data_IF_895877547070
#
_entry.id   IF_895877547070
#
_cell.length_a   1.000
_cell.length_b   1.000
_cell.length_c   1.000
_cell.angle_alpha   90.00
_cell.angle_beta   90.00
_cell.angle_gamma   90.00
#
_symmetry.space_group_name_H-M   'P 1'
#
loop_
_entity.id
_entity.type
_entity.pdbx_description
1 polymer ?
#
# COMPACT_ATOMS: atom_id res chain seq x y z
N UNK A 1 -9.69 7.20 -26.57
CA UNK A 1 -8.98 7.00 -25.55
C UNK A 1 -9.24 5.55 -25.18
N UNK A 2 -8.22 4.71 -24.62
CA UNK A 2 -8.51 3.34 -24.29
C UNK A 2 -9.40 3.67 -23.25
N UNK A 3 -10.42 2.04 -23.18
CA UNK A 3 -11.17 2.60 -21.61
C UNK A 3 -10.39 2.00 -20.47
N UNK A 4 -10.09 2.47 -19.44
CA UNK A 4 -9.70 2.64 -18.26
C UNK A 4 -9.56 1.23 -17.44
N UNK A 5 -9.08 0.44 -17.10
CA UNK A 5 -8.87 -0.93 -16.11
C UNK A 5 -9.90 -1.02 -15.45
N UNK A 6 -10.65 -2.43 -15.25
CA UNK A 6 -11.60 -2.70 -14.07
C UNK A 6 -11.32 -2.54 -12.93
N UNK A 7 -10.49 -1.72 -12.56
CA UNK A 7 -10.13 -1.38 -11.22
C UNK A 7 -10.25 0.22 -10.91
N UNK A 8 -10.92 0.13 -9.66
CA UNK A 8 -11.00 1.23 -8.87
C UNK A 8 -10.13 1.74 -8.10
N UNK A 9 -8.98 2.63 -8.12
CA UNK A 9 -8.17 3.19 -6.96
C UNK A 9 -8.29 4.20 -6.12
N UNK A 10 -7.91 4.17 -5.09
CA UNK A 10 -8.80 5.09 -4.08
C UNK A 10 -6.92 5.50 -3.51
N UNK A 11 -7.44 6.86 -2.81
CA UNK A 11 -6.42 7.37 -2.54
C UNK A 11 -7.19 9.10 -1.71
N UNK A 12 -5.75 9.17 -0.73
CA UNK A 12 -5.95 10.12 -0.06
C UNK A 12 -5.12 11.58 -0.02
N UNK A 13 -5.76 12.50 -0.34
CA UNK A 13 -5.13 14.02 0.51
C UNK A 13 -5.06 14.94 1.50
N UNK A 14 -4.54 15.24 2.52
CA UNK A 14 -4.99 15.88 3.25
C UNK A 14 -3.62 17.00 3.85
N UNK A 15 -4.04 18.06 4.04
CA UNK A 15 -3.02 18.89 4.70
C UNK A 15 -2.74 18.83 6.26
N UNK A 16 -1.68 18.17 6.15
CA UNK A 16 -1.07 17.94 7.65
C UNK A 16 -0.38 19.27 7.88
N UNK A 17 0.07 19.84 7.51
CA UNK A 17 1.42 21.01 8.18
C UNK A 17 0.32 22.00 8.71
N UNK A 18 -0.67 22.10 9.36
CA UNK A 18 -1.64 22.93 10.29
C UNK A 18 -1.79 21.97 11.53
N UNK A 19 -1.18 20.51 11.52
CA UNK A 19 -0.71 20.01 13.00
C UNK A 19 0.53 20.06 13.31
N UNK A 20 1.40 19.72 12.05
CA UNK A 20 2.90 19.45 12.06
C UNK A 20 3.72 20.12 11.09
N UNK A 21 4.51 21.29 11.17
CA UNK A 21 5.43 22.23 10.42
C UNK A 21 6.20 21.69 9.50
N UNK A 22 6.68 20.10 10.28
CA UNK A 22 7.24 19.38 9.25
C UNK A 22 6.99 18.80 8.25
N UNK A 23 5.49 18.69 8.07
CA UNK A 23 4.98 17.96 7.51
C UNK A 23 4.92 18.76 6.03
N UNK A 24 4.79 18.32 5.00
CA UNK A 24 4.42 18.98 3.50
C UNK A 24 3.03 19.90 3.91
N UNK A 25 3.23 21.25 2.67
CA UNK A 25 2.47 21.90 2.57
C UNK A 25 1.47 22.37 1.97
N UNK A 26 0.17 22.21 1.41
CA UNK A 26 -0.64 21.97 0.38
C UNK A 26 0.15 21.59 -0.80
N UNK A 27 0.58 23.31 -1.38
CA UNK A 27 1.41 23.44 -2.82
C UNK A 27 2.32 21.89 -3.09
N UNK A 28 3.03 21.55 -1.81
CA UNK A 28 4.07 20.27 -1.78
C UNK A 28 3.06 19.23 -2.25
N UNK A 29 2.03 18.92 -1.41
CA UNK A 29 1.22 18.08 -2.02
C UNK A 29 0.19 17.51 -2.81
N UNK A 30 -0.29 18.98 -3.26
CA UNK A 30 -0.82 19.02 -4.52
C UNK A 30 0.15 18.79 -5.84
N UNK A 31 1.31 19.39 -6.07
CA UNK A 31 2.48 18.99 -6.73
C UNK A 31 2.82 17.16 -6.53
N UNK A 32 3.12 16.43 -5.22
CA UNK A 32 3.43 15.58 -5.17
C UNK A 32 2.50 14.89 -6.36
N UNK A 33 0.84 14.61 -5.67
CA UNK A 33 -0.40 13.72 -6.36
C UNK A 33 -0.53 14.78 -7.91
N UNK A 34 0.02 15.13 -8.17
CA UNK A 34 -0.28 15.62 -9.79
C UNK A 34 0.48 14.51 -10.59
N UNK A 35 1.28 13.68 -10.61
CA UNK A 35 1.32 12.40 -11.47
C UNK A 35 0.12 11.41 -11.48
N UNK A 36 -0.50 11.14 -10.25
CA UNK A 36 -1.42 10.21 -9.95
C UNK A 36 -2.95 10.68 -10.73
N UNK A 37 -2.78 11.80 -10.72
CA UNK A 37 -4.22 13.04 -11.28
C UNK A 37 -4.20 12.81 -12.90
N UNK A 38 -3.11 12.54 -13.11
CA UNK A 38 -2.77 12.34 -15.20
C UNK A 38 -3.55 10.85 -15.35
N UNK A 39 -3.26 9.99 -14.72
CA UNK A 39 -3.78 8.53 -14.92
C UNK A 39 -4.96 8.25 -15.78
N UNK A 40 -5.20 7.81 -16.54
CA UNK A 40 -6.84 7.46 -17.51
C UNK A 40 -7.43 6.50 -16.62
N UNK A 41 -7.62 6.26 -15.06
CA UNK A 41 -7.83 5.36 -14.25
C UNK A 41 -9.13 6.07 -13.58
N UNK A 42 -9.81 4.91 -13.15
CA UNK A 42 -11.26 5.41 -12.30
C UNK A 42 -10.82 5.31 -10.69
N UNK A 43 -10.89 6.80 -10.08
CA UNK A 43 -10.25 7.25 -9.00
C UNK A 43 -11.33 8.06 -8.37
N UNK A 44 -10.93 7.39 -6.75
CA UNK A 44 -11.52 7.96 -5.36
C UNK A 44 -10.56 8.77 -4.84
N UNK A 45 -11.21 10.10 -4.72
CA UNK A 45 -10.30 10.99 -3.98
C UNK A 45 -10.49 11.47 -2.64
N UNK A 46 -9.85 10.97 -1.61
CA UNK A 46 -11.01 11.15 -0.19
C UNK A 46 -9.61 12.62 0.04
N UNK A 47 -10.77 13.60 0.69
CA UNK A 47 -9.79 14.67 1.37
C UNK A 47 -10.46 15.85 1.51
N UNK A 48 -9.64 17.24 2.36
CA UNK A 48 -10.15 17.96 2.94
C UNK A 48 -10.72 19.49 2.24
N UNK A 49 -11.75 20.01 2.59
CA UNK A 49 -12.45 21.14 1.74
C UNK A 49 -11.16 22.30 1.23
N UNK A 50 -9.57 21.97 2.04
CA UNK A 50 -8.77 22.66 1.23
C UNK A 50 -7.84 21.90 0.19
N UNK A 51 -7.91 20.37 -0.14
CA UNK A 51 -7.50 19.85 -1.00
C UNK A 51 -8.44 19.55 -1.99
N UNK A 52 -9.70 19.13 -1.45
CA UNK A 52 -10.39 18.75 -2.89
C UNK A 52 -10.79 19.83 -4.03
N UNK A 53 -10.96 20.63 -4.11
CA UNK A 53 -11.28 21.90 -5.17
C UNK A 53 -9.84 21.94 -5.92
N UNK A 54 -8.91 22.12 -5.45
CA UNK A 54 -7.56 22.01 -6.36
C UNK A 54 -7.12 21.15 -6.84
N UNK A 55 -7.58 19.71 -6.18
CA UNK A 55 -7.24 18.62 -6.69
C UNK A 55 -8.10 18.09 -8.25
N UNK A 56 -9.90 18.63 -8.25
CA UNK A 56 -10.52 18.33 -8.69
C UNK A 56 -10.25 19.32 -10.08
N UNK A 57 -9.40 20.55 -9.87
CA UNK A 57 -9.04 21.52 -11.15
C UNK A 57 -8.21 20.59 -11.67
N UNK A 58 -7.14 20.12 -11.17
CA UNK A 58 -5.99 19.37 -12.06
C UNK A 58 -6.56 18.31 -12.58
N UNK A 59 -7.14 17.64 -12.18
CA UNK A 59 -8.24 16.52 -12.85
C UNK A 59 -9.49 16.69 -13.91
N UNK A 60 -9.61 17.84 -14.13
CA UNK A 60 -10.24 18.70 -14.70
C UNK A 60 -9.44 19.23 -16.12
N UNK A 61 -8.01 19.42 -15.98
CA UNK A 61 -7.40 19.98 -16.68
C UNK A 61 -7.27 18.57 -18.09
N UNK A 62 -6.80 17.20 -17.60
CA UNK A 62 -6.79 16.09 -17.92
C UNK A 62 -8.10 15.85 -18.86
N UNK A 63 -9.05 16.09 -17.92
CA UNK A 63 -10.64 15.52 -18.81
C UNK A 63 -10.59 14.24 -18.49
N UNK A 64 -10.18 14.03 -17.04
CA UNK A 64 -10.49 12.84 -16.39
C UNK A 64 -11.64 13.16 -15.21
N UNK A 65 -12.16 14.42 -15.27
CA UNK A 65 -13.57 14.37 -14.24
C UNK A 65 -14.20 12.97 -14.13
N UNK A 66 -14.70 13.04 -15.42
CA UNK A 66 -16.03 11.76 -15.75
C UNK A 66 -15.50 10.17 -14.82
N UNK A 67 -14.26 10.08 -14.57
CA UNK A 67 -13.76 8.91 -14.28
C UNK A 67 -13.43 9.10 -12.64
N UNK A 68 -13.82 9.71 -12.12
CA UNK A 68 -13.50 10.44 -10.90
C UNK A 68 -14.42 11.07 -9.90
N UNK A 69 -13.90 10.50 -8.82
CA UNK A 69 -14.83 10.62 -7.78
C UNK A 69 -14.31 11.15 -6.48
N UNK A 70 -14.64 12.47 -6.35
CA UNK A 70 -14.37 13.02 -4.80
C UNK A 70 -15.34 12.92 -3.59
N UNK A 71 -14.51 12.88 -2.39
CA UNK A 71 -15.59 12.59 -1.10
C UNK A 71 -14.58 13.58 -0.86
N UNK A 72 -15.37 15.16 -0.02
CA UNK A 72 -14.60 15.62 0.93
C UNK A 72 -15.09 15.42 2.17
N UNK A 73 -14.63 15.30 2.70
CA UNK A 73 -14.19 14.73 4.62
C UNK A 73 -13.25 15.18 5.72
N UNK A 74 -14.07 15.28 6.68
CA UNK A 74 -12.83 16.31 7.12
C UNK A 74 -11.99 14.92 8.28
N UNK A 75 -10.95 15.57 8.73
CA UNK A 75 -9.92 14.55 9.54
C UNK A 75 -10.87 14.42 10.63
N UNK A 76 -11.36 15.35 11.04
CA UNK A 76 -12.60 15.06 12.88
C UNK A 76 -13.44 14.01 12.30
N UNK A 77 -13.88 13.63 10.71
CA UNK A 77 -14.78 12.74 10.89
C UNK A 77 -14.90 11.31 10.25
N UNK A 78 -13.33 11.26 10.16
CA UNK A 78 -12.72 9.90 9.67
C UNK A 78 -12.95 9.09 10.92
N UNK A 79 -13.50 7.99 10.37
CA UNK A 79 -13.43 6.76 11.91
C UNK A 79 -12.56 6.25 13.03
N UNK A 80 -11.13 6.49 12.31
CA UNK A 80 -9.65 6.65 13.15
C UNK A 80 -9.74 7.68 14.11
N UNK A 81 -10.67 8.94 13.72
CA UNK A 81 -10.38 10.01 14.83
C UNK A 81 -10.62 9.74 16.06
N UNK A 82 -11.61 9.55 16.21
CA UNK A 82 -11.58 8.58 17.94
C UNK A 82 -11.42 8.43 18.24
N UNK A 83 -9.92 7.60 18.19
CA UNK A 83 -8.68 7.49 18.42
C UNK A 83 -7.65 7.97 19.00
N UNK A 84 -7.35 9.86 18.23
CA UNK A 84 -6.48 10.41 17.62
C UNK A 84 -6.29 10.59 19.35
N UNK A 85 -6.62 10.96 20.30
CA UNK A 85 -6.05 11.15 21.89
C UNK A 85 -5.30 9.73 22.40
N UNK A 86 -5.77 8.83 22.39
CA UNK A 86 -4.97 7.67 22.46
C UNK A 86 -3.49 7.16 21.69
N UNK A 87 -3.74 7.73 20.20
CA UNK A 87 -2.82 7.55 19.93
C UNK A 87 -1.66 8.29 20.31
N UNK A 88 -2.22 10.16 20.39
CA UNK A 88 -0.89 11.08 20.93
C UNK A 88 -0.40 10.16 22.04
N UNK A 89 -1.21 9.93 23.06
CA UNK A 89 -0.92 9.38 24.29
C UNK A 89 0.56 8.17 24.07
N UNK A 90 -0.06 7.32 23.50
CA UNK A 90 0.91 6.21 23.09
C UNK A 90 2.28 6.93 22.23
N UNK A 91 2.51 7.62 21.37
CA UNK A 91 3.42 8.16 20.84
C UNK A 91 4.33 9.11 21.50
N UNK A 92 3.40 9.59 23.22
CA UNK A 92 4.38 9.99 23.59
C UNK A 92 5.43 9.33 24.65
N UNK A 93 4.60 7.94 24.39
CA UNK A 93 6.01 6.85 25.77
C UNK A 93 6.67 6.68 24.50
N UNK A 94 6.21 6.12 23.31
CA UNK A 94 7.22 5.41 22.49
C UNK A 94 7.17 6.43 20.75
N UNK A 95 7.99 5.89 20.63
CA UNK A 95 8.14 7.61 19.05
C UNK A 95 8.99 6.01 18.02
N UNK A 96 8.61 5.20 17.29
CA UNK A 96 9.12 4.09 16.51
C UNK A 96 9.63 4.57 15.18
N UNK A 97 9.96 5.96 15.11
CA UNK A 97 10.31 6.26 13.65
C UNK A 97 11.10 7.71 13.90
N UNK A 98 12.22 8.25 13.23
CA UNK A 98 12.82 9.04 13.31
C UNK A 98 12.24 10.17 12.32
N UNK A 99 10.82 9.90 11.22
CA UNK A 99 10.90 10.84 10.67
C UNK A 99 10.25 11.88 11.10
N UNK A 100 10.45 13.06 11.38
CA UNK A 100 9.77 14.13 11.85
C UNK A 100 8.86 15.11 11.70
N UNK A 101 8.53 14.55 9.97
CA UNK A 101 7.00 14.45 9.35
C UNK A 101 5.86 13.67 10.23
N UNK A 102 6.11 12.57 10.37
CA UNK A 102 5.51 11.86 11.26
C UNK A 102 4.45 12.49 12.29
N UNK A 103 3.00 12.46 12.13
CA UNK A 103 2.41 12.99 13.53
C UNK A 103 1.21 11.88 14.07
N UNK A 104 0.53 12.27 14.79
CA UNK A 104 -0.38 11.37 15.53
C UNK A 104 -1.88 11.74 14.61
N UNK A 105 -1.74 12.54 13.64
CA UNK A 105 -3.06 12.86 12.82
C UNK A 105 -2.15 12.16 11.53
N UNK A 106 -1.33 12.29 10.73
CA UNK A 106 -0.37 11.37 9.99
C UNK A 106 -1.01 10.08 10.03
N UNK A 107 -0.66 9.36 11.27
CA UNK A 107 -1.10 7.52 11.55
C UNK A 107 -2.51 8.09 11.18
N UNK A 108 -3.52 8.69 12.04
CA UNK A 108 -4.73 8.49 11.62
C UNK A 108 -5.49 8.11 10.34
N UNK A 109 -4.68 9.23 9.37
CA UNK A 109 -5.21 9.00 7.88
C UNK A 109 -4.72 8.01 7.23
N UNK A 110 -3.51 7.33 7.49
CA UNK A 110 -2.45 6.16 7.12
C UNK A 110 -3.56 4.77 7.47
N UNK A 111 -4.33 4.75 8.75
CA UNK A 111 -4.60 3.78 8.92
C UNK A 111 -6.00 4.13 8.64
N UNK A 112 -6.84 5.10 8.58
CA UNK A 112 -8.32 5.05 7.88
C UNK A 112 -8.39 4.71 6.15
N UNK A 113 -6.89 4.58 5.49
CA UNK A 113 -6.88 3.65 4.29
C UNK A 113 -8.03 2.38 4.27
N UNK A 114 -7.82 1.52 5.46
CA UNK A 114 -8.64 0.69 5.44
C UNK A 114 -10.42 0.88 5.34
N UNK A 115 -10.84 2.41 5.88
CA UNK A 115 -12.19 2.30 5.80
C UNK A 115 -12.05 2.95 4.32
N UNK A 116 -11.98 3.99 3.78
CA UNK A 116 -11.58 4.87 2.58
C UNK A 116 -11.83 3.27 1.56
N UNK A 117 -11.48 2.46 1.53
CA UNK A 117 -11.14 1.10 0.63
C UNK A 117 -12.17 0.71 1.00
N UNK A 118 -12.81 0.10 1.73
CA UNK A 118 -14.34 -0.68 2.57
C UNK A 118 -15.20 0.09 2.01
N UNK A 119 -15.60 1.89 2.44
CA UNK A 119 -16.33 2.66 1.86
C UNK A 119 -16.76 2.01 0.41
N UNK A 120 -15.77 2.46 -0.61
CA UNK A 120 -15.54 2.31 -1.93
C UNK A 120 -15.69 1.15 -2.48
N UNK A 121 -15.67 0.04 -1.97
CA UNK A 121 -15.96 -1.14 -2.19
C UNK A 121 -17.61 -1.50 -2.15
N UNK A 122 -18.00 -1.24 -1.22
CA UNK A 122 -19.29 -1.20 -0.85
C UNK A 122 -20.18 -0.06 -2.06
N UNK A 123 -19.35 1.13 -2.02
CA UNK A 123 -19.98 2.43 -2.92
C UNK A 123 -20.28 1.88 -4.46
N UNK A 124 -18.82 0.86 -4.94
CA UNK A 124 -18.66 1.01 -6.32
C UNK A 124 -19.06 1.63 -7.36
N UNK A 125 -18.90 3.22 -7.24
CA UNK A 125 -19.24 4.05 -8.09
C UNK A 125 -18.95 3.79 -9.59
N UNK A 126 -18.05 3.09 -10.46
CA UNK A 126 -18.31 2.55 -11.47
C UNK A 126 -18.41 1.27 -11.89
N UNK A 127 -18.75 0.09 -10.99
CA UNK A 127 -19.13 -0.82 -11.67
C UNK A 127 -17.49 -1.40 -11.60
N UNK A 128 -17.12 -1.79 -11.09
CA UNK A 128 -15.62 -1.95 -11.17
C UNK A 128 -15.46 -3.27 -10.60
N UNK A 129 -14.76 -4.31 -10.71
CA UNK A 129 -14.11 -5.91 -10.30
C UNK A 129 -13.00 -5.99 -8.83
N UNK A 130 -12.72 -4.72 -9.26
CA UNK A 130 -11.25 -4.53 -8.32
C UNK A 130 -11.16 -2.97 -7.66
N UNK A 131 -10.77 -3.33 -6.59
CA UNK A 131 -10.28 -1.72 -5.75
C UNK A 131 -8.86 -1.93 -5.41
N UNK A 132 -8.11 -0.70 -5.58
CA UNK A 132 -7.01 -0.87 -5.39
C UNK A 132 -6.71 0.88 -4.35
N UNK A 133 -5.95 0.21 -3.23
CA UNK A 133 -5.31 1.77 -2.38
C UNK A 133 -3.79 1.88 -3.25
N UNK A 134 -3.76 3.14 -2.98
CA UNK A 134 -2.37 4.54 -3.92
C UNK A 134 -2.26 5.68 -2.57
N UNK A 135 -0.78 5.56 -2.83
CA UNK A 135 -0.33 6.71 -1.95
C UNK A 135 -0.73 7.94 -2.79
N UNK A 136 -1.12 9.18 -2.21
CA UNK A 136 -1.35 10.20 -2.76
C UNK A 136 0.47 10.50 -3.48
N UNK A 137 1.08 10.36 -2.60
CA UNK A 137 2.77 10.40 -3.33
C UNK A 137 3.72 9.96 -3.90
N UNK A 138 2.92 8.72 -4.17
CA UNK A 138 3.93 7.50 -5.22
C UNK A 138 4.59 7.98 -6.05
N UNK A 139 4.30 9.03 -6.83
CA UNK A 139 5.09 9.60 -8.11
C UNK A 139 5.57 10.10 -7.92
N UNK A 140 6.69 10.53 -7.02
CA UNK A 140 7.68 11.36 -7.48
C UNK A 140 9.34 10.89 -6.12
N UNK A 141 10.10 10.75 -7.41
CA UNK A 141 11.63 10.33 -7.24
C UNK A 141 12.33 11.35 -6.99
N UNK A 142 12.32 12.53 -6.52
CA UNK A 142 12.79 13.62 -6.36
C UNK A 142 12.69 13.87 -4.76
N UNK A 143 11.74 13.69 -3.63
CA UNK A 143 11.92 13.76 -2.61
C UNK A 143 12.24 12.66 -1.62
N UNK A 144 12.53 11.44 -2.03
CA UNK A 144 12.91 10.42 -1.18
C UNK A 144 11.87 8.96 -0.99
N UNK A 145 10.40 9.28 -2.33
CA UNK A 145 9.91 7.98 -2.06
C UNK A 145 10.61 7.25 -3.29
N UNK A 146 11.58 6.71 -3.57
CA UNK A 146 12.42 5.84 -4.16
C UNK A 146 11.67 5.26 -5.28
N UNK A 147 10.03 5.03 -5.83
CA UNK A 147 9.06 4.40 -5.88
C UNK A 147 9.85 3.68 -7.33
N UNK A 148 10.48 3.98 -8.41
CA UNK A 148 11.15 3.66 -9.66
C UNK A 148 12.24 4.65 -10.10
N UNK A 149 13.46 3.98 -10.34
CA UNK A 149 14.44 5.04 -11.40
C UNK A 149 14.24 5.03 -12.37
N UNK A 150 13.22 4.80 -13.28
CA UNK A 150 12.37 4.73 -13.96
C UNK A 150 11.31 4.80 -13.93
N UNK A 151 10.72 5.82 -13.12
CA UNK A 151 9.08 6.21 -13.17
C UNK A 151 8.38 6.10 -14.32
N UNK A 152 7.74 5.30 -14.92
CA UNK A 152 6.74 5.34 -16.23
C UNK A 152 5.38 5.84 -15.49
N UNK A 153 4.74 6.95 -15.78
CA UNK A 153 3.36 7.19 -15.09
C UNK A 153 2.28 5.91 -15.96
N UNK A 154 2.86 5.18 -16.69
CA UNK A 154 2.02 4.56 -17.18
C UNK A 154 1.86 2.79 -16.73
N UNK A 155 3.16 2.66 -15.74
CA UNK A 155 2.89 1.26 -15.25
C UNK A 155 1.71 1.06 -14.49
N UNK A 156 0.87 1.75 -13.74
CA UNK A 156 -0.39 2.13 -13.18
C UNK A 156 -1.10 1.48 -13.50
N UNK A 157 -1.74 1.89 -14.99
CA UNK A 157 -2.58 1.56 -15.50
C UNK A 157 -2.37 0.03 -16.19
N UNK A 158 -1.20 -0.46 -16.23
CA UNK A 158 -0.38 -1.62 -16.65
C UNK A 158 -0.80 -2.60 -15.70
N UNK A 159 -0.35 -2.58 -14.92
CA UNK A 159 -0.66 -2.78 -13.21
C UNK A 159 -1.89 -3.62 -13.12
N UNK A 160 -2.48 -2.52 -13.46
CA UNK A 160 -4.08 -2.64 -13.10
C UNK A 160 -4.49 -4.02 -14.49
N UNK A 161 -4.24 -3.60 -15.24
CA UNK A 161 -4.71 -4.50 -16.77
C UNK A 161 -4.44 -5.80 -16.30
N UNK A 162 -3.06 -5.84 -16.01
CA UNK A 162 -2.64 -7.48 -15.80
C UNK A 162 -3.56 -8.15 -14.68
N UNK A 163 -3.91 -7.03 -13.14
CA UNK A 163 -4.03 -8.02 -12.12
C UNK A 163 -6.02 -8.22 -12.35
N UNK A 164 -6.31 -7.58 -13.51
CA UNK A 164 -7.78 -7.29 -13.99
C UNK A 164 -8.05 -8.29 -14.91
N UNK A 165 -7.22 -8.74 -15.21
CA UNK A 165 -7.07 -9.87 -16.35
C UNK A 165 -6.78 -11.39 -16.22
N UNK A 166 -6.47 -11.66 -15.20
CA UNK A 166 -5.99 -13.04 -14.47
C UNK A 166 -7.32 -13.19 -14.48
N UNK A 167 -7.42 -14.64 -15.34
CA UNK A 167 -8.59 -15.85 -15.00
C UNK A 167 -8.76 -16.18 -13.49
N UNK A 168 -8.09 -16.43 -12.99
CA UNK A 168 -7.68 -16.91 -11.37
C UNK A 168 -6.28 -16.54 -10.88
N UNK A 169 -6.45 -16.46 -9.92
CA UNK A 169 -7.29 -15.98 -8.52
C UNK A 169 -7.66 -14.71 -8.51
N UNK A 170 -8.19 -13.93 -9.12
CA UNK A 170 -8.64 -12.57 -8.90
C UNK A 170 -9.38 -12.19 -7.91
N UNK A 171 -9.48 -13.22 -7.01
CA UNK A 171 -10.19 -13.02 -5.41
C UNK A 171 -9.71 -12.85 -4.68
N UNK A 172 -8.06 -12.17 -4.81
CA UNK A 172 -6.70 -12.44 -4.03
C UNK A 172 -6.58 -10.59 -3.42
N UNK A 173 -6.30 -10.60 -2.51
CA UNK A 173 -5.42 -8.97 -1.75
C UNK A 173 -4.29 -8.80 -2.73
N UNK A 174 -4.13 -8.51 -2.85
CA UNK A 174 -2.48 -8.12 -3.79
C UNK A 174 -1.55 -7.55 -3.06
N UNK A 175 -0.51 -7.49 -1.73
CA UNK A 175 0.26 -6.57 -1.95
C UNK A 175 1.82 -7.12 -2.12
N UNK A 176 2.80 -5.98 -1.81
CA UNK A 176 4.15 -6.27 -1.65
C UNK A 176 4.34 -6.78 -0.36
N UNK A 177 5.25 -7.93 -0.44
CA UNK A 177 5.74 -8.11 1.30
C UNK A 177 7.15 -7.09 1.10
N UNK A 178 7.86 -6.75 2.03
CA UNK A 178 9.14 -5.95 2.14
C UNK A 178 10.08 -6.99 2.94
N UNK A 179 9.58 -7.49 4.02
CA UNK A 179 10.30 -7.70 5.09
C UNK A 179 9.80 -9.09 5.49
N UNK A 180 11.00 -10.25 6.29
CA UNK A 180 10.72 -11.49 6.79
C UNK A 180 10.89 -11.25 8.30
N UNK A 181 10.19 -11.02 9.62
CA UNK A 181 10.22 -10.28 10.42
C UNK A 181 10.33 -12.14 11.13
N UNK A 182 10.88 -12.50 12.37
CA UNK A 182 10.66 -12.96 13.29
C UNK A 182 9.49 -13.73 13.80
N UNK A 183 9.22 -15.10 13.12
CA UNK A 183 8.02 -15.74 13.92
C UNK A 183 7.63 -15.47 15.10
N UNK A 184 8.39 -15.40 16.14
CA UNK A 184 8.50 -15.32 17.33
C UNK A 184 7.56 -14.10 17.44
N UNK A 185 7.27 -13.15 16.96
CA UNK A 185 6.41 -11.87 17.21
C UNK A 185 5.13 -12.09 17.19
N UNK A 186 4.77 -13.59 16.25
CA UNK A 186 3.41 -13.58 16.55
C UNK A 186 2.99 -14.16 17.63
N UNK A 187 3.67 -14.53 18.84
CA UNK A 187 3.58 -14.90 19.80
C UNK A 187 2.64 -13.52 20.61
N UNK A 188 1.98 -13.32 21.40
CA UNK A 188 1.23 -12.46 22.63
C UNK A 188 2.13 -11.76 23.05
N UNK A 189 3.22 -12.63 23.67
CA UNK A 189 4.46 -12.38 24.95
C UNK A 189 5.32 -11.66 24.11
N UNK A 190 5.54 -11.59 22.61
CA UNK A 190 6.45 -10.81 22.04
C UNK A 190 6.25 -9.33 21.12
N UNK A 191 5.22 -9.64 21.40
CA UNK A 191 4.11 -8.47 20.60
C UNK A 191 5.10 -6.73 21.02
N UNK A 192 4.89 -6.45 22.34
CA UNK A 192 5.78 -5.74 22.70
C UNK A 192 7.20 -5.11 22.11
N UNK A 193 7.72 -6.17 22.19
CA UNK A 193 9.26 -5.98 21.17
C UNK A 193 8.92 -6.05 19.69
N UNK A 194 7.84 -6.29 19.28
CA UNK A 194 7.60 -6.16 17.67
C UNK A 194 7.38 -4.51 17.48
N UNK A 195 6.08 -3.78 18.13
CA UNK A 195 5.84 -2.63 18.09
C UNK A 195 6.56 -1.90 18.84
N UNK A 196 8.06 -1.86 19.40
CA UNK A 196 8.84 -1.19 19.99
C UNK A 196 9.42 -0.74 19.24
N UNK A 197 9.66 -1.06 17.51
CA UNK A 197 10.56 -0.62 16.96
C UNK A 197 9.44 -0.49 15.03
N UNK A 198 9.91 0.38 14.64
CA UNK A 198 8.87 0.72 13.17
C UNK A 198 9.83 -0.93 12.15
N UNK A 199 8.68 -1.52 11.75
CA UNK A 199 9.36 -2.65 11.09
C UNK A 199 8.57 -2.78 9.89
N UNK A 200 8.90 -2.44 8.90
CA UNK A 200 8.05 -2.88 7.29
C UNK A 200 8.07 -4.06 7.53
N UNK A 201 7.06 -4.76 7.28
CA UNK A 201 6.39 -6.04 6.62
C UNK A 201 5.47 -5.78 5.36
N UNK A 202 5.11 -4.73 5.24
CA UNK A 202 4.77 -4.75 3.75
C UNK A 202 4.94 -3.48 2.98
N UNK A 203 4.36 -3.41 1.65
CA UNK A 203 4.34 -1.85 1.87
C UNK A 203 3.34 -1.38 1.37
N UNK A 204 2.86 -0.58 2.12
CA UNK A 204 1.22 -0.13 2.24
C UNK A 204 0.92 0.50 1.34
N UNK A 205 2.00 1.59 0.54
CA UNK A 205 1.59 2.61 -0.45
C UNK A 205 0.64 2.44 -1.51
N UNK A 206 0.83 0.75 -2.01
CA UNK A 206 0.11 0.25 -3.05
C UNK A 206 -0.36 -0.93 -2.58
N UNK A 207 -1.43 -1.48 -3.15
CA UNK A 207 -2.04 -2.72 -2.98
C UNK A 207 -3.22 -2.86 -3.98
N UNK A 208 -3.84 -3.81 -4.24
CA UNK A 208 -5.13 -3.85 -5.31
C UNK A 208 -5.66 -5.45 -4.54
N UNK A 209 -7.69 -5.60 -4.76
CA UNK A 209 -8.16 -6.41 -4.13
C UNK A 209 -9.25 -6.71 -5.13
N UNK A 210 -9.73 -7.84 -4.99
CA UNK A 210 -10.93 -8.26 -5.10
C UNK A 210 -12.11 -7.94 -4.01
N UNK A 211 -13.10 -7.53 -4.05
CA UNK A 211 -14.00 -6.99 -3.15
C UNK A 211 -14.23 -7.87 -1.51
N UNK A 212 -14.65 -9.46 -2.05
CA UNK A 212 -14.43 -10.39 -0.79
C UNK A 212 -13.14 -10.45 -0.04
N UNK A 213 -12.31 -10.79 -0.60
CA UNK A 213 -10.64 -11.02 -0.05
C UNK A 213 -10.50 -9.27 0.68
N UNK A 214 -10.83 -8.12 -0.22
CA UNK A 214 -10.94 -6.66 0.70
C UNK A 214 -11.42 -6.73 1.35
N UNK A 215 -12.67 -7.11 1.59
CA UNK A 215 -13.51 -6.89 3.09
C UNK A 215 -13.40 -7.62 3.98
N UNK A 216 -12.53 -9.07 4.21
CA UNK A 216 -12.21 -9.63 5.22
C UNK A 216 -10.71 -8.96 5.65
N UNK A 217 -9.61 -8.65 5.04
CA UNK A 217 -8.70 -8.70 5.09
C UNK A 217 -8.61 -7.04 6.09
N UNK A 218 -9.21 -6.05 4.77
CA UNK A 218 -9.04 -4.74 5.30
C UNK A 218 -10.19 -4.54 7.00
N UNK A 219 -11.45 -5.29 7.02
CA UNK A 219 -11.45 -5.51 8.42
C UNK A 219 -10.89 -5.93 9.58
N UNK A 220 -10.03 -6.66 9.35
CA UNK A 220 -9.09 -7.52 10.09
C UNK A 220 -8.25 -6.35 10.43
N UNK A 221 -7.66 -6.05 9.65
CA UNK A 221 -6.61 -4.68 9.78
C UNK A 221 -7.25 -3.40 10.72
N UNK A 222 -8.26 -3.28 10.56
CA UNK A 222 -8.90 -2.37 11.13
C UNK A 222 -9.25 -2.53 12.69
N UNK A 223 -9.19 -4.03 13.06
CA UNK A 223 -9.31 -4.51 14.52
C UNK A 223 -7.90 -4.62 14.93
N UNK A 224 -6.76 -4.90 14.33
CA UNK A 224 -5.71 -4.85 14.40
C UNK A 224 -5.33 -3.22 15.14
N UNK A 225 -5.70 -2.42 14.69
CA UNK A 225 -5.17 -1.18 14.67
C UNK A 225 -6.08 -0.66 15.99
N UNK A 226 -7.24 -0.98 16.25
CA UNK A 226 -8.14 -0.97 17.78
C UNK A 226 -7.53 -1.41 18.68
N UNK A 227 -6.97 -2.89 18.44
CA UNK A 227 -6.36 -3.69 19.34
C UNK A 227 -4.99 -3.00 19.56
N UNK A 228 -4.30 -2.49 18.82
CA UNK A 228 -2.62 -2.33 19.08
C UNK A 228 -2.94 -0.91 19.63
N UNK A 229 -3.70 0.01 19.59
CA UNK A 229 -3.75 1.40 20.07
C UNK A 229 -4.35 1.32 21.17
N UNK A 230 -5.10 0.04 21.61
CA UNK A 230 -5.87 0.40 23.02
C UNK A 230 -4.40 -0.46 24.06
N UNK A 231 -3.73 -1.14 23.22
CA UNK A 231 -2.17 -2.08 24.13
C UNK A 231 -0.97 -0.90 24.63
N UNK A 232 -1.53 0.25 23.68
CA UNK A 232 -0.65 1.35 24.00
C UNK A 232 0.59 1.42 23.09
N UNK A 233 0.12 0.72 22.26
CA UNK A 233 1.07 1.22 20.33
C UNK A 233 0.45 1.80 19.31
N UNK A 234 1.19 2.35 18.48
CA UNK A 234 0.65 3.40 17.46
C UNK A 234 1.54 3.94 16.26
N UNK A 235 2.16 2.59 15.89
CA UNK A 235 2.80 2.50 14.39
C UNK A 235 2.46 2.32 13.06
N UNK A 236 3.09 2.82 12.15
CA UNK A 236 2.46 2.46 10.70
C UNK A 236 1.60 0.89 10.54
N UNK A 237 0.46 1.43 9.91
CA UNK A 237 -0.24 0.44 9.36
C UNK A 237 0.19 -1.13 8.52
N UNK A 238 1.72 -0.56 8.29
CA UNK A 238 2.32 -1.90 7.27
C UNK A 238 2.92 -3.03 8.69
N UNK A 239 2.93 -2.58 10.10
CA UNK A 239 3.08 -3.35 10.67
C UNK A 239 1.84 -4.60 11.51
N UNK A 240 0.99 -4.24 11.04
CA UNK A 240 -0.41 -5.02 11.36
C UNK A 240 -0.31 -6.76 10.24
N UNK A 241 0.05 -5.74 9.05
CA UNK A 241 -0.07 -7.26 8.10
C UNK A 241 0.84 -8.58 8.59
N UNK A 242 1.53 -8.47 9.81
CA UNK A 242 2.49 -9.59 10.50
C UNK A 242 1.67 -10.65 10.94
N UNK A 243 -0.01 -10.22 11.60
CA UNK A 243 -0.90 -11.14 11.64
C UNK A 243 -1.36 -11.82 9.96
N UNK A 244 -2.04 -10.93 9.72
CA UNK A 244 -2.91 -10.68 8.33
C UNK A 244 -2.38 -11.88 7.02
N UNK A 245 -0.85 -11.94 6.87
CA UNK A 245 0.03 -12.26 5.81
C UNK A 245 -0.49 -13.50 6.17
N UNK A 246 0.06 -14.26 7.54
CA UNK A 246 -0.28 -15.53 7.78
C UNK A 246 -1.89 -15.95 8.04
N UNK A 247 -3.30 -15.27 8.82
CA UNK A 247 -4.36 -15.74 8.91
C UNK A 247 -4.89 -15.92 7.58
N UNK A 248 -4.44 -15.22 6.70
CA UNK A 248 -5.26 -15.15 5.64
C UNK A 248 -4.04 -15.34 3.97
N UNK A 249 -3.33 -16.29 4.53
CA UNK A 249 -2.14 -16.83 3.46
C UNK A 249 -2.83 -17.21 2.16
N UNK A 250 -3.68 -17.90 1.76
CA UNK A 250 -4.13 -18.52 0.95
C UNK A 250 -5.07 -16.92 -0.18
N UNK A 251 -5.77 -16.16 0.94
CA UNK A 251 -6.43 -15.16 0.24
C UNK A 251 -5.37 -13.98 -0.03
N UNK A 252 -4.37 -14.29 -0.08
CA UNK A 252 -3.08 -13.04 -0.30
C UNK A 252 -2.24 -13.54 -1.63
N UNK A 253 -2.03 -12.54 -2.59
CA UNK A 253 -0.87 -12.87 -3.44
C UNK A 253 -0.10 -11.89 -3.06
N UNK A 254 1.32 -12.18 -2.75
CA UNK A 254 2.55 -11.62 -2.47
C UNK A 254 3.26 -11.65 -3.37
N UNK A 255 3.58 -10.37 -3.82
CA UNK A 255 4.73 -10.01 -4.54
C UNK A 255 5.97 -9.60 -3.52
N UNK A 256 7.50 -9.98 -3.88
CA UNK A 256 8.33 -9.44 -3.13
C UNK A 256 9.21 -8.39 -3.75
N UNK A 257 10.03 -7.51 -3.18
CA UNK A 257 10.96 -6.64 -3.29
C UNK A 257 11.19 -5.79 -2.37
N UNK A 258 12.12 -5.17 -3.22
CA UNK A 258 12.19 -3.56 -2.66
C UNK A 258 11.31 -2.56 -2.44
N UNK A 259 11.58 -1.76 -0.85
CA UNK A 259 10.60 -0.73 -1.30
C UNK A 259 10.70 0.36 -2.11
N UNK A 260 11.38 0.72 -2.63
CA UNK A 260 12.18 1.79 -3.90
C UNK A 260 11.28 1.04 -5.35
N UNK A 261 10.93 0.19 -5.07
CA UNK A 261 10.59 -0.52 -6.62
C UNK A 261 8.88 -1.41 -6.37
N UNK A 262 7.93 -0.95 -5.55
CA UNK A 262 6.99 -1.25 -5.22
C UNK A 262 5.94 -1.39 -6.56
N UNK A 263 5.67 -0.54 -7.56
CA UNK A 263 5.29 -1.34 -8.65
C UNK A 263 5.97 -1.43 -9.61
N UNK A 264 6.99 -1.81 -9.87
CA UNK A 264 7.72 -2.47 -10.96
C UNK A 264 7.63 -3.88 -10.06
N UNK A 265 7.48 -4.14 -9.09
CA UNK A 265 7.53 -5.54 -8.39
C UNK A 265 6.12 -6.55 -8.72
N UNK A 266 5.31 -5.57 -9.26
CA UNK A 266 4.20 -6.22 -9.88
C UNK A 266 3.92 -7.04 -10.98
N UNK A 267 5.03 -6.31 -11.61
CA UNK A 267 4.97 -6.39 -12.72
C UNK A 267 6.46 -6.69 -13.78
N UNK A 268 7.66 -5.86 -13.12
CA UNK A 268 8.64 -6.49 -13.67
C UNK A 268 9.44 -6.23 -12.72
N UNK A 269 10.05 -7.69 -12.76
CA UNK A 269 11.64 -7.73 -11.33
C UNK A 269 12.50 -6.53 -11.46
N UNK A 270 12.96 -6.24 -10.63
CA UNK A 270 13.85 -5.08 -10.64
C UNK A 270 15.33 -5.82 -11.43
N UNK A 271 16.23 -4.83 -11.59
CA UNK A 271 17.43 -5.85 -12.57
C UNK A 271 18.76 -6.47 -11.02
N UNK A 272 17.87 -6.11 -10.51
CA UNK A 272 18.40 -7.70 -9.29
C UNK A 272 17.63 -8.47 -7.96
N UNK A 273 16.27 -8.59 -9.16
CA UNK A 273 15.45 -9.42 -8.59
C UNK A 273 15.67 -10.92 -7.78
N UNK A 274 17.41 -11.10 -8.59
CA UNK A 274 18.04 -12.76 -7.59
C UNK A 274 18.44 -12.73 -6.69
N UNK A 275 19.30 -11.23 -6.69
CA UNK A 275 20.17 -10.69 -5.13
C UNK A 275 18.73 -10.49 -3.85
N UNK A 276 17.74 -9.83 -4.41
CA UNK A 276 16.63 -9.48 -3.50
C UNK A 276 15.90 -10.88 -3.06
N UNK A 277 15.87 -11.45 -4.18
CA UNK A 277 14.80 -12.80 -4.11
C UNK A 277 15.91 -13.94 -2.93
N UNK A 278 16.73 -14.05 -3.26
CA UNK A 278 18.16 -14.89 -2.54
C UNK A 278 17.64 -14.88 -1.35
N UNK A 279 17.98 -13.45 -0.92
CA UNK A 279 18.13 -12.28 0.12
C UNK A 279 16.60 -12.91 1.38
N UNK A 280 15.47 -12.62 0.50
CA UNK A 280 14.30 -12.58 0.87
C UNK A 280 14.53 -14.20 1.96
N UNK A 281 14.16 -15.13 0.80
CA UNK A 281 14.39 -16.59 0.94
C UNK A 281 15.17 -17.05 2.10
N UNK A 282 16.35 -16.53 2.12
CA UNK A 282 17.25 -16.49 3.55
C UNK A 282 16.52 -16.17 4.85
N UNK A 283 15.81 -14.92 4.72
CA UNK A 283 15.59 -14.53 5.71
C UNK A 283 14.09 -15.00 6.27
N UNK A 284 13.57 -15.77 5.35
CA UNK A 284 12.04 -16.76 5.79
C UNK A 284 12.14 -17.82 5.94
N UNK A 285 13.81 -17.99 5.61
CA UNK A 285 14.00 -19.41 6.12
C UNK A 285 14.79 -19.39 7.59
N UNK A 286 15.54 -18.51 7.70
CA UNK A 286 16.32 -18.23 9.39
C UNK A 286 14.89 -17.88 10.35
N UNK A 287 13.69 -17.14 9.93
CA UNK A 287 12.45 -16.93 10.47
C UNK A 287 11.39 -17.79 11.24
N UNK A 288 11.83 -19.10 10.60
CA UNK A 288 11.18 -20.12 10.74
C UNK A 288 9.82 -20.44 9.33
N UNK A 289 9.88 -19.50 8.52
CA UNK A 289 8.94 -19.34 8.00
C UNK A 289 8.77 -20.26 6.42
N UNK A 290 9.06 -21.69 6.32
CA UNK A 290 8.78 -22.55 5.28
C UNK A 290 8.10 -22.51 4.45
N UNK A 291 7.09 -21.96 4.48
CA UNK A 291 6.17 -22.32 3.18
C UNK A 291 6.68 -20.96 2.45
N UNK A 292 6.85 -20.32 2.82
CA UNK A 292 7.02 -18.57 2.61
C UNK A 292 8.78 -18.71 1.68
N UNK A 293 9.11 -19.62 2.35
CA UNK A 293 10.78 -19.63 1.61
C UNK A 293 10.66 -20.38 0.59
N UNK A 294 10.03 -21.38 0.54
CA UNK A 294 9.45 -22.46 -0.96
C UNK A 294 8.87 -21.64 -1.75
N UNK A 295 8.04 -20.64 -1.36
CA UNK A 295 7.27 -20.22 -2.05
C UNK A 295 8.04 -18.90 -2.95
N UNK A 296 9.34 -18.59 -2.33
CA UNK A 296 9.97 -17.15 -3.23
C UNK A 296 11.19 -18.35 -3.68
N UNK A 297 11.60 -19.05 -3.00
CA UNK A 297 12.64 -20.64 -4.58
C UNK A 297 11.70 -20.23 -5.25
N UNK A 298 10.33 -21.08 -5.40
CA UNK A 298 9.53 -21.06 -6.80
C UNK A 298 9.48 -19.76 -7.78
N UNK A 299 9.31 -18.69 -7.03
CA UNK A 299 9.27 -17.34 -7.76
C UNK A 299 10.41 -16.73 -8.03
N UNK A 300 11.64 -17.08 -7.45
CA UNK A 300 12.57 -17.01 -8.05
C UNK A 300 12.96 -17.71 -9.24
N UNK A 301 12.32 -19.32 -9.07
CA UNK A 301 13.48 -20.30 -10.11
C UNK A 301 12.49 -19.24 -11.50
N UNK A 302 11.31 -19.58 -11.55
CA UNK A 302 10.20 -18.61 -12.93
C UNK A 302 10.87 -17.58 -13.54
N UNK A 303 11.52 -16.66 -12.38
CA UNK A 303 11.88 -15.31 -12.50
C UNK A 303 13.12 -15.57 -13.30
N UNK A 304 14.06 -16.52 -12.87
CA UNK A 304 15.44 -16.32 -13.55
C UNK A 304 15.17 -17.56 -15.38
N UNK A 305 14.22 -18.14 -15.19
CA UNK A 305 13.59 -19.07 -16.42
C UNK A 305 13.50 -18.03 -17.22
N UNK A 306 12.38 -17.03 -17.27
CA UNK A 306 11.63 -15.87 -18.12
C UNK A 306 13.03 -15.11 -18.38
N UNK A 307 13.97 -14.71 -17.36
CA UNK A 307 15.08 -13.81 -18.11
C UNK A 307 16.04 -14.34 -19.05
N UNK A 308 16.37 -15.93 -18.80
CA UNK A 308 16.91 -17.13 -19.44
C UNK A 308 16.21 -16.63 -21.42
N UNK A 309 15.04 -16.95 -21.19
CA UNK A 309 14.13 -17.27 -22.47
C UNK A 309 14.47 -16.01 -23.18
N UNK A 310 14.16 -14.92 -22.16
CA UNK A 310 14.42 -13.69 -23.32
C UNK A 310 15.20 -13.31 -23.58
N UNK A 311 16.59 -13.84 -23.30
CA UNK A 311 18.21 -13.62 -23.73
C UNK A 311 18.11 -14.68 -24.95
N UNK A 312 17.27 -15.58 -25.47
CA UNK A 312 17.65 -16.82 -25.95
C UNK A 312 18.04 -17.84 -25.44
N UNK A 313 17.98 -18.39 -24.37
CA UNK A 313 18.63 -19.43 -23.81
C UNK A 313 17.27 -19.98 -24.17
N UNK A 314 17.35 -21.42 -24.84
CA UNK A 314 17.00 -22.70 -24.71
C UNK A 314 15.56 -22.66 -23.23
N UNK A 315 14.44 -22.98 -23.30
CA UNK A 315 13.49 -23.23 -22.61
C UNK A 315 14.04 -24.54 -21.81
N UNK A 316 14.08 -24.05 -20.38
CA UNK A 316 14.15 -25.53 -19.86
C UNK A 316 13.07 -26.82 -19.95
N UNK A 317 13.89 -27.57 -20.03
CA UNK A 317 13.09 -28.91 -20.52
C UNK A 317 12.32 -29.29 -19.38
#
# INVERSE_FOLDING_TARGET
MKPPPNCTLITACYDLNKYNNKCRTTEECLALISPLLQLPVYLIIYGSKTTIPAIRMQRQIYNLDKITKYIQIEMEDLWTYQFLTKVKENRQKFWPTRDERTCAESHIICCNKFDFVLETIAMNPFNTTHFGWIDAYLGDGKNGLRICENYDSMIVPKILHELTKMPTPTNKFHIQVLNCNDKKFKDPQNKREFYERYRWVVCGGFFVTAPEAGTRILTRLKEIFVETTNQGFGHGEEMFYLEVLDEFYDDIHRSYGDYGQILNNFLNPTKNIEYVYHTIAENFKNAGYQQEYEDVCKKLQHSVDEYLIRRGAPAPL
#
